data_IF_622967448985
#
_entry.id   IF_622967448985
#
_cell.length_a   1.000
_cell.length_b   1.000
_cell.length_c   1.000
_cell.angle_alpha   90.00
_cell.angle_beta   90.00
_cell.angle_gamma   90.00
#
_symmetry.space_group_name_H-M   'P 1'
#
loop_
_entity.id
_entity.type
_entity.pdbx_description
1 polymer ?
#
# COMPACT_ATOMS: atom_id res chain seq x y z
N UNK A 1 27.19 -0.46 8.70
CA UNK A 1 27.30 0.34 9.94
C UNK A 1 28.23 1.52 10.54
N UNK A 2 29.16 1.62 10.03
CA UNK A 2 30.47 2.50 10.47
C UNK A 2 30.04 4.15 9.65
N UNK A 3 29.08 4.26 8.78
CA UNK A 3 29.28 5.59 7.83
C UNK A 3 27.41 6.56 8.79
N UNK A 4 27.00 5.80 9.41
CA UNK A 4 25.75 6.96 10.20
C UNK A 4 26.58 7.48 11.61
N UNK A 5 27.50 6.86 12.28
CA UNK A 5 28.54 7.96 13.03
C UNK A 5 29.08 9.48 12.86
N UNK A 6 29.41 9.28 11.43
CA UNK A 6 30.03 10.51 10.78
C UNK A 6 29.35 11.75 10.45
N UNK A 7 27.85 11.15 10.20
CA UNK A 7 26.36 12.55 10.20
C UNK A 7 26.45 12.96 11.39
N UNK A 8 26.52 12.87 12.55
CA UNK A 8 26.62 13.53 13.60
C UNK A 8 27.19 14.92 13.86
N UNK A 9 28.30 15.01 13.18
CA UNK A 9 29.50 16.09 12.47
C UNK A 9 29.01 16.95 12.24
N UNK A 10 28.21 16.55 10.85
CA UNK A 10 27.58 17.96 10.13
C UNK A 10 26.41 18.31 10.08
N UNK A 11 25.46 18.26 11.58
CA UNK A 11 24.49 17.73 11.63
C UNK A 11 23.96 20.01 11.64
N UNK A 12 25.32 20.92 12.76
CA UNK A 12 25.28 21.70 12.72
C UNK A 12 25.07 22.68 11.25
N UNK A 13 25.76 22.36 10.21
CA UNK A 13 26.11 22.59 9.09
C UNK A 13 24.72 22.32 8.30
N UNK A 14 23.85 21.53 8.40
CA UNK A 14 23.25 21.09 7.68
C UNK A 14 21.66 21.98 8.28
N UNK A 15 21.57 22.42 9.42
CA UNK A 15 21.30 23.24 9.91
C UNK A 15 20.90 24.71 9.28
N UNK A 16 21.40 25.17 8.61
CA UNK A 16 21.80 26.91 8.44
C UNK A 16 20.84 26.78 7.02
N UNK A 17 20.11 27.90 7.36
CA UNK A 17 18.79 28.17 6.18
C UNK A 17 19.26 28.29 4.82
N UNK A 18 20.65 28.65 4.53
CA UNK A 18 21.45 28.54 3.12
C UNK A 18 21.26 27.14 2.65
N UNK A 19 22.12 26.64 3.48
CA UNK A 19 22.75 24.98 3.03
C UNK A 19 21.18 23.86 2.49
N UNK A 20 20.04 24.06 3.51
CA UNK A 20 18.75 23.64 3.32
C UNK A 20 18.53 24.39 1.95
N UNK A 21 18.32 25.41 2.00
CA UNK A 21 17.50 26.31 0.88
C UNK A 21 18.70 25.86 -0.61
N UNK A 22 19.79 25.46 -0.52
CA UNK A 22 20.33 24.86 -1.98
C UNK A 22 19.71 23.24 -1.92
N UNK A 23 19.72 22.91 -0.87
CA UNK A 23 19.50 20.97 -0.90
C UNK A 23 18.01 21.01 -1.43
N UNK A 24 16.98 21.80 -1.36
CA UNK A 24 15.65 21.79 -1.67
C UNK A 24 15.56 22.38 -2.88
N UNK A 25 16.39 23.21 -3.35
CA UNK A 25 16.66 23.63 -4.77
C UNK A 25 16.97 22.88 -5.83
N UNK A 26 18.04 21.88 -5.55
CA UNK A 26 18.33 20.96 -5.78
C UNK A 26 17.78 19.29 -5.78
N UNK A 27 16.89 19.05 -5.29
CA UNK A 27 15.88 18.07 -5.07
C UNK A 27 14.50 18.70 -6.02
N UNK A 28 14.56 20.02 -6.36
CA UNK A 28 13.11 20.58 -7.48
C UNK A 28 13.80 20.05 -8.43
N UNK A 29 15.00 20.43 -9.09
CA UNK A 29 15.27 20.11 -10.13
C UNK A 29 15.67 19.04 -10.38
N UNK A 30 16.14 18.06 -9.47
CA UNK A 30 16.56 16.80 -9.62
C UNK A 30 15.58 15.99 -9.68
N UNK A 31 14.55 16.09 -9.08
CA UNK A 31 13.03 14.81 -8.52
C UNK A 31 12.07 15.39 -9.70
N UNK A 32 12.55 14.54 -10.92
CA UNK A 32 11.51 14.68 -11.78
C UNK A 32 10.32 13.90 -11.54
N UNK A 33 9.53 13.73 -11.23
CA UNK A 33 8.01 13.00 -10.38
C UNK A 33 8.23 11.57 -11.60
N UNK A 34 7.79 10.54 -10.24
CA UNK A 34 8.02 8.86 -11.25
C UNK A 34 7.51 8.86 -13.16
N UNK A 35 8.03 8.54 -13.63
CA UNK A 35 7.34 8.25 -15.22
C UNK A 35 6.39 7.26 -15.08
N UNK A 36 5.68 7.35 -15.78
CA UNK A 36 4.66 6.48 -16.12
C UNK A 36 5.11 4.87 -15.58
N UNK A 37 5.76 4.25 -16.16
CA UNK A 37 7.05 2.77 -15.91
C UNK A 37 7.10 2.55 -14.84
N UNK A 38 7.77 4.17 -13.79
CA UNK A 38 8.35 3.89 -12.52
C UNK A 38 6.57 3.53 -11.22
N UNK A 39 5.59 4.38 -12.59
CA UNK A 39 4.26 4.42 -11.20
C UNK A 39 3.75 3.25 -11.93
N UNK A 40 3.53 2.47 -12.79
CA UNK A 40 3.31 1.16 -12.99
C UNK A 40 3.77 0.46 -12.28
N UNK A 41 5.06 0.88 -12.20
CA UNK A 41 6.06 -0.52 -10.97
C UNK A 41 5.60 -0.55 -9.51
N UNK A 42 4.90 0.45 -9.00
CA UNK A 42 5.01 0.95 -7.49
C UNK A 42 4.00 0.04 -7.01
N UNK A 43 3.98 -1.24 -6.06
CA UNK A 43 3.20 -1.57 -5.34
C UNK A 43 2.81 -1.40 -4.16
N UNK A 44 1.55 -1.20 -4.02
CA UNK A 44 0.92 -0.89 -2.43
C UNK A 44 0.90 -2.06 -1.33
N UNK A 45 1.31 -2.37 -0.58
CA UNK A 45 1.36 -2.98 0.61
C UNK A 45 -0.13 -2.88 1.44
N UNK A 46 -1.06 -3.46 1.43
CA UNK A 46 -2.11 -3.14 3.06
C UNK A 46 -1.82 -4.11 3.56
N UNK A 47 -1.79 -3.60 5.29
CA UNK A 47 -1.59 -4.48 6.85
C UNK A 47 -2.55 -4.19 7.31
N UNK A 48 -3.81 -5.39 7.97
CA UNK A 48 -4.44 -5.14 8.81
C UNK A 48 -4.46 -6.47 10.28
N UNK A 49 -4.58 -5.26 11.34
CA UNK A 49 -4.85 -6.43 12.46
C UNK A 49 -5.90 -6.43 13.16
N UNK A 50 -6.10 -7.72 13.52
CA UNK A 50 -7.22 -7.93 14.52
C UNK A 50 -7.06 -8.49 15.88
N UNK A 51 -7.82 -7.95 16.87
CA UNK A 51 -7.56 -8.17 18.69
C UNK A 51 -8.84 -8.47 18.85
N UNK A 52 -8.77 -9.47 19.44
CA UNK A 52 -10.20 -9.84 20.48
C UNK A 52 -9.83 -9.85 22.03
N UNK A 53 -11.05 -9.80 22.66
CA UNK A 53 -10.82 -9.65 24.48
C UNK A 53 -10.33 -10.62 25.24
N UNK A 54 -9.51 -11.59 24.47
CA UNK A 54 -8.81 -12.67 25.09
C UNK A 54 -7.47 -12.24 25.09
N UNK A 55 -7.28 -11.15 24.04
CA UNK A 55 -5.72 -11.07 23.66
C UNK A 55 -5.24 -11.71 22.51
N UNK A 56 -5.68 -12.38 22.29
CA UNK A 56 -5.08 -13.22 20.77
C UNK A 56 -5.22 -12.31 19.37
N UNK A 57 -4.17 -12.20 18.65
CA UNK A 57 -4.07 -11.11 17.42
C UNK A 57 -4.07 -11.90 16.24
N UNK A 58 -4.04 -11.82 15.58
CA UNK A 58 -4.53 -11.87 14.04
C UNK A 58 -3.99 -10.53 13.29
N UNK A 59 -2.89 -11.21 12.33
CA UNK A 59 -2.23 -10.11 11.08
C UNK A 59 -2.66 -10.19 9.54
N UNK A 60 -2.99 -9.46 8.77
CA UNK A 60 -3.15 -10.00 7.53
C UNK A 60 -2.18 -9.26 6.56
N UNK A 61 -1.29 -9.70 5.69
CA UNK A 61 -0.79 -8.53 4.68
C UNK A 61 -1.17 -9.21 3.20
N UNK A 62 -1.16 -8.12 2.36
CA UNK A 62 -1.58 -8.26 0.82
C UNK A 62 -0.50 -6.50 0.22
N UNK A 63 -0.18 -7.59 -1.07
CA UNK A 63 0.25 -6.94 -2.11
C UNK A 63 -0.51 -6.11 -2.67
N UNK A 64 -0.77 -5.17 -3.12
CA UNK A 64 -1.69 -5.03 -4.40
C UNK A 64 -0.96 -3.80 -5.53
N UNK A 65 -1.77 -3.71 -6.88
CA UNK A 65 -0.84 -2.70 -7.72
C UNK A 65 -0.67 -1.30 -6.95
N UNK A 66 -0.60 -0.82 -7.75
CA UNK A 66 -0.26 1.03 -8.11
C UNK A 66 -2.01 1.36 -7.05
N UNK A 67 -2.09 1.81 -5.86
CA UNK A 67 -3.60 2.17 -5.42
C UNK A 67 -4.26 3.01 -6.47
N UNK A 68 -4.02 3.72 -7.40
CA UNK A 68 -4.85 4.22 -8.84
C UNK A 68 -5.00 3.44 -9.67
N UNK A 69 -4.37 2.00 -10.04
CA UNK A 69 -4.57 1.03 -10.92
C UNK A 69 -5.93 0.39 -10.49
N UNK A 70 -5.10 -0.07 -8.89
CA UNK A 70 -6.30 -0.91 -7.98
C UNK A 70 -7.83 -0.04 -7.96
N UNK A 71 -7.71 1.26 -7.95
CA UNK A 71 -8.91 1.88 -7.71
C UNK A 71 -9.83 2.07 -9.02
N UNK A 72 -8.75 2.17 -10.15
CA UNK A 72 -9.36 1.90 -11.55
C UNK A 72 -10.14 1.13 -12.22
N UNK A 73 -9.33 -0.48 -12.08
CA UNK A 73 -10.04 -1.79 -11.93
C UNK A 73 -10.73 -1.95 -10.95
N UNK A 74 -10.75 -2.71 -10.07
CA UNK A 74 -11.84 -2.77 -8.94
C UNK A 74 -13.46 -2.78 -9.55
N UNK A 75 -13.66 -1.27 -9.43
CA UNK A 75 -15.25 -1.12 -10.09
C UNK A 75 -14.97 -1.68 -11.14
N UNK A 76 -14.85 -1.70 -12.42
CA UNK A 76 -14.44 -2.25 -13.99
C UNK A 76 -15.09 -3.47 -13.47
N UNK A 77 -14.04 -4.59 -12.78
CA UNK A 77 -14.12 -6.02 -12.27
C UNK A 77 -15.66 -6.61 -11.70
N UNK A 78 -16.36 -5.41 -10.79
CA UNK A 78 -17.58 -5.78 -10.08
C UNK A 78 -18.81 -5.40 -11.47
N UNK A 79 -18.66 -4.39 -11.96
CA UNK A 79 -19.90 -4.01 -13.12
C UNK A 79 -19.67 -5.27 -14.11
N UNK A 80 -18.46 -5.60 -14.04
CA UNK A 80 -18.20 -7.20 -15.39
C UNK A 80 -19.00 -7.85 -14.94
N UNK A 81 -18.68 -8.28 -13.28
CA UNK A 81 -19.10 -9.52 -12.83
C UNK A 81 -20.88 -9.32 -13.21
N UNK A 82 -21.44 -8.54 -12.12
CA UNK A 82 -22.60 -8.27 -12.25
C UNK A 82 -23.34 -8.32 -13.68
N UNK A 83 -22.80 -7.56 -14.92
CA UNK A 83 -23.24 -8.10 -16.45
C UNK A 83 -23.39 -9.66 -16.64
N UNK A 84 -22.11 -10.62 -16.33
CA UNK A 84 -21.97 -11.70 -16.42
C UNK A 84 -23.49 -12.71 -16.14
N UNK A 85 -23.30 -12.64 -13.92
CA UNK A 85 -23.46 -13.61 -13.73
C UNK A 85 -24.87 -13.01 -13.08
N UNK A 86 -25.49 -12.06 -12.78
CA UNK A 86 -26.60 -11.10 -12.53
C UNK A 86 -26.07 -11.21 -10.48
N UNK A 87 -27.00 -9.85 -9.75
CA UNK A 87 -27.08 -10.58 -8.49
C UNK A 87 -28.09 -10.27 -7.84
N UNK A 88 -28.64 -10.81 -6.81
CA UNK A 88 -30.30 -10.64 -6.44
C UNK A 88 -30.37 -10.31 -5.10
N UNK A 89 -29.08 -9.77 -4.78
CA UNK A 89 -29.09 -8.75 -3.87
C UNK A 89 -29.22 -7.35 -3.98
N UNK A 90 -30.01 -6.42 -2.94
CA UNK A 90 -30.63 -4.89 -3.46
C UNK A 90 -29.57 -4.63 -2.18
N UNK A 91 -29.60 -2.87 -2.25
CA UNK A 91 -29.60 -2.03 -1.30
C UNK A 91 -27.74 -1.76 -1.20
N UNK A 92 -27.39 -1.11 -0.19
CA UNK A 92 -25.94 -0.61 -0.13
C UNK A 92 -24.91 -1.78 0.02
N UNK A 93 -24.47 -1.97 -0.78
CA UNK A 93 -23.43 -3.23 -0.14
C UNK A 93 -21.98 -2.92 -0.91
N UNK A 94 -21.21 -3.33 0.18
CA UNK A 94 -19.67 -3.25 0.48
C UNK A 94 -19.07 -4.42 -0.86
N UNK A 95 -18.17 -3.89 -1.44
CA UNK A 95 -17.15 -5.44 -2.47
C UNK A 95 -17.40 -6.48 -2.15
N UNK A 96 -16.69 -6.33 -0.47
CA UNK A 96 -16.06 -7.99 0.16
C UNK A 96 -17.89 -8.34 0.47
N UNK A 97 -18.68 -7.63 0.64
CA UNK A 97 -20.40 -8.86 0.70
C UNK A 97 -20.89 -9.07 -0.64
N UNK A 98 -20.73 -8.44 -1.68
CA UNK A 98 -21.01 -8.63 -2.93
C UNK A 98 -20.02 -9.77 -3.87
N UNK A 99 -18.98 -9.08 -4.05
CA UNK A 99 -17.58 -10.06 -4.11
C UNK A 99 -16.89 -11.63 -3.48
N UNK A 100 -16.85 -11.42 -2.31
CA UNK A 100 -16.34 -12.25 -0.89
C UNK A 100 -15.23 -11.34 -0.47
N UNK A 101 -14.85 -11.82 0.37
CA UNK A 101 -13.78 -11.08 0.94
C UNK A 101 -12.32 -11.38 0.54
N UNK A 102 -12.35 -12.15 -0.37
CA UNK A 102 -11.01 -12.67 -1.22
C UNK A 102 -11.42 -11.94 -2.75
N UNK A 103 -12.36 -11.00 -3.30
CA UNK A 103 -12.21 -10.29 -4.15
C UNK A 103 -10.70 -9.44 -4.47
N UNK A 104 -10.59 -8.75 -4.19
CA UNK A 104 -9.01 -8.09 -3.90
C UNK A 104 -7.67 -8.80 -4.18
N UNK A 105 -7.58 -10.18 -4.02
CA UNK A 105 -6.99 -10.81 -4.50
C UNK A 105 -6.97 -11.90 -6.13
N UNK A 106 -8.00 -11.70 -6.39
CA UNK A 106 -8.93 -11.91 -7.89
C UNK A 106 -8.10 -10.55 -8.72
N UNK A 107 -7.98 -9.47 -8.49
CA UNK A 107 -7.13 -8.29 -9.60
C UNK A 107 -6.43 -8.85 -9.90
N UNK A 108 -6.06 -7.83 -11.05
CA UNK A 108 -4.90 -8.18 -11.75
C UNK A 108 -3.92 -7.46 -10.82
N UNK A 109 -2.29 -8.00 -11.09
CA UNK A 109 -1.21 -7.45 -10.17
C UNK A 109 -1.80 -7.29 -8.15
N UNK A 110 -2.55 -8.09 -7.72
CA UNK A 110 -3.18 -8.71 -6.33
C UNK A 110 -2.20 -9.65 -5.94
N UNK A 111 -1.61 -10.23 -4.61
CA UNK A 111 -1.43 -10.93 -4.26
C UNK A 111 -2.30 -11.78 -3.50
N UNK A 112 -2.70 -13.03 -3.10
CA UNK A 112 -3.46 -13.35 -2.02
C UNK A 112 -3.32 -13.15 -0.59
N UNK A 113 -4.38 -12.51 -0.25
CA UNK A 113 -4.35 -11.96 1.48
C UNK A 113 -3.44 -13.58 2.59
N UNK A 114 -2.70 -13.17 3.14
CA UNK A 114 -2.10 -13.79 4.05
C UNK A 114 -2.28 -13.44 5.34
N UNK A 115 -2.93 -14.07 6.14
CA UNK A 115 -3.20 -14.35 7.06
C UNK A 115 -2.40 -14.89 8.26
N UNK A 116 -1.62 -14.20 9.48
CA UNK A 116 -0.77 -14.97 10.09
C UNK A 116 -1.01 -14.73 11.69
N UNK A 117 -0.87 -15.39 12.59
CA UNK A 117 -1.06 -15.30 14.28
C UNK A 117 0.03 -14.41 14.34
N UNK A 118 -0.09 -13.13 15.39
CA UNK A 118 1.01 -11.86 15.31
C UNK A 118 2.12 -12.40 15.75
N UNK A 119 2.16 -13.40 17.10
CA UNK A 119 2.69 -13.75 17.84
C UNK A 119 4.03 -15.10 17.61
N UNK A 120 4.13 -14.82 15.99
CA UNK A 120 4.35 -16.06 15.54
C UNK A 120 5.68 -15.15 14.85
N UNK A 121 5.85 -13.90 14.87
CA UNK A 121 7.23 -13.41 14.23
C UNK A 121 7.87 -12.81 15.89
N UNK A 122 8.63 -13.86 15.97
CA UNK A 122 9.63 -13.65 16.80
C UNK A 122 11.01 -15.06 16.62
N UNK A 123 11.76 -14.93 15.38
CA UNK A 123 12.52 -15.53 15.51
C UNK A 123 13.41 -14.84 13.73
#
# INVERSE_FOLDING_TARGET
>A
IQKAKRMRWFRPILGLGFVQRRLKAKIEKTVKGPSLNERARSATLVWGEVRNATGQKKVAHLTTSNGYTLTAQAPIAIVKHWLEKGFDQFGSLTPALLMGADFVSSLPGCSAIQIKDADSQSD
#
